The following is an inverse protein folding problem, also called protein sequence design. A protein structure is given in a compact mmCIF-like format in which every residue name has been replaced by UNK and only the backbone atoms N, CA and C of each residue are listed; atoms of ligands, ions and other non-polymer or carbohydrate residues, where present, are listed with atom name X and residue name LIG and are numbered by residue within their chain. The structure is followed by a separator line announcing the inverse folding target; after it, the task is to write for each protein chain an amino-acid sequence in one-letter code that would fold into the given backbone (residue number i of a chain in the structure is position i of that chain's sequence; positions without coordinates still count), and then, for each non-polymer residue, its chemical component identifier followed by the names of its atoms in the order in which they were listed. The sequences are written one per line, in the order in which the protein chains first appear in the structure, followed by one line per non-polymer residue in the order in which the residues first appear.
data_IF_710689036620
#
_entry.id   IF_710689036620
#
_cell.length_a   1.000
_cell.length_b   1.000
_cell.length_c   1.000
_cell.angle_alpha   90.00
_cell.angle_beta   90.00
_cell.angle_gamma   90.00
#
_symmetry.space_group_name_H-M   'P 1'
#
loop_
_entity.id
_entity.type
_entity.pdbx_description
1 polymer ?
#
# COMPACT_ATOMS: atom_id res chain seq x y z
N UNK A 1 -21.09 -8.80 -20.52
CA UNK A 1 -21.59 -7.87 -19.08
C UNK A 1 -19.70 -7.60 -19.30
N UNK A 2 -19.67 -6.17 -18.83
CA UNK A 2 -18.31 -5.67 -18.45
C UNK A 2 -17.30 -6.30 -17.39
N UNK A 3 -16.17 -6.32 -17.62
CA UNK A 3 -15.41 -7.50 -16.41
C UNK A 3 -15.25 -6.19 -15.63
N UNK A 4 -15.63 -6.05 -14.54
CA UNK A 4 -15.30 -5.10 -13.29
C UNK A 4 -13.76 -5.41 -12.94
N UNK A 5 -13.51 -4.12 -13.39
CA UNK A 5 -11.73 -4.05 -13.03
C UNK A 5 -11.56 -4.59 -11.33
N UNK A 6 -11.24 -5.14 -11.02
CA UNK A 6 -11.01 -5.39 -10.02
C UNK A 6 -9.37 -4.96 -8.80
N UNK A 7 -9.01 -4.44 -9.82
CA UNK A 7 -7.96 -3.26 -9.62
C UNK A 7 -8.75 -2.01 -9.13
N UNK A 8 -8.98 -1.40 -7.88
CA UNK A 8 -8.66 -0.37 -7.40
C UNK A 8 -7.58 0.30 -7.49
N UNK A 9 -6.78 0.70 -8.34
CA UNK A 9 -5.44 1.43 -8.54
C UNK A 9 -5.21 2.49 -7.76
N UNK A 10 -6.48 3.39 -7.20
CA UNK A 10 -6.22 4.22 -6.38
C UNK A 10 -5.73 3.61 -4.62
N UNK A 11 -6.52 2.85 -4.19
CA UNK A 11 -6.59 2.23 -3.06
C UNK A 11 -5.13 1.05 -2.72
N UNK A 12 -4.57 1.02 -4.11
CA UNK A 12 -3.15 -0.01 -3.78
C UNK A 12 -2.20 1.03 -3.92
N UNK A 13 -2.41 2.16 -4.04
CA UNK A 13 -1.51 3.55 -4.67
C UNK A 13 -1.25 4.17 -2.95
N UNK A 14 -2.33 4.25 -2.66
CA UNK A 14 -2.58 4.46 -1.00
C UNK A 14 -1.40 4.07 -0.01
N UNK A 15 -1.92 2.64 -0.07
CA UNK A 15 -1.33 1.50 0.60
C UNK A 15 0.20 1.49 0.17
N UNK A 16 0.32 1.39 -0.83
CA UNK A 16 2.00 1.63 -1.06
C UNK A 16 2.80 3.09 -0.56
N UNK A 17 1.87 4.26 -1.15
CA UNK A 17 2.79 5.38 -0.37
C UNK A 17 2.82 5.71 0.93
N UNK A 18 1.98 5.14 1.92
CA UNK A 18 2.15 4.74 3.35
C UNK A 18 3.12 3.71 3.41
N UNK A 19 3.79 2.64 2.62
CA UNK A 19 4.86 2.29 3.21
C UNK A 19 6.31 2.96 2.93
N UNK A 20 6.01 3.05 1.81
CA UNK A 20 7.23 4.40 1.30
C UNK A 20 7.56 5.54 2.02
N UNK A 21 6.19 6.42 2.13
CA UNK A 21 6.56 7.20 4.00
C UNK A 21 6.90 6.60 5.45
N UNK A 22 6.72 5.05 5.55
CA UNK A 22 6.86 4.76 6.92
C UNK A 22 8.73 4.35 6.51
N UNK A 23 9.05 3.64 5.33
CA UNK A 23 10.33 3.86 4.89
C UNK A 23 11.46 4.53 5.06
N UNK A 24 10.78 5.98 4.62
CA UNK A 24 11.61 6.99 4.02
C UNK A 24 11.34 7.95 5.52
N UNK A 25 10.34 7.38 6.34
CA UNK A 25 11.16 7.97 7.97
C UNK A 25 12.20 7.31 8.73
N UNK A 26 12.53 6.62 8.16
CA UNK A 26 13.43 5.12 8.54
C UNK A 26 14.75 5.19 8.74
N UNK A 27 14.95 6.38 7.19
CA UNK A 27 16.29 6.28 6.29
C UNK A 27 16.27 5.75 4.99
N UNK A 28 15.28 4.98 4.71
CA UNK A 28 15.33 4.13 3.82
C UNK A 28 14.69 4.42 2.60
N UNK A 29 15.77 4.86 1.47
CA UNK A 29 15.38 5.10 0.23
C UNK A 29 14.71 3.97 -0.82
N UNK A 30 13.28 4.92 -1.59
CA UNK A 30 12.68 3.80 -2.78
C UNK A 30 13.34 2.45 -3.20
N UNK A 31 14.31 2.58 -3.42
CA UNK A 31 15.76 1.66 -4.16
C UNK A 31 15.80 0.83 -3.36
N UNK A 32 16.52 1.15 -2.40
CA UNK A 32 16.86 0.46 -0.75
C UNK A 32 15.63 -0.50 -0.56
N UNK A 33 14.48 0.20 -0.06
CA UNK A 33 13.53 -1.02 -0.03
C UNK A 33 12.97 -1.73 -0.74
N UNK A 34 13.10 -1.31 -1.94
CA UNK A 34 12.53 -2.71 -3.13
C UNK A 34 13.64 -3.54 -2.59
N UNK A 35 15.18 -3.21 -2.90
CA UNK A 35 16.17 -3.88 -2.83
C UNK A 35 16.19 -4.99 -1.63
N UNK A 36 15.35 -4.47 -0.23
CA UNK A 36 15.19 -4.88 0.52
C UNK A 36 14.50 -6.37 1.05
N UNK A 37 12.94 -6.15 0.37
CA UNK A 37 11.95 -6.40 -0.26
C UNK A 37 12.58 -7.68 -1.37
N UNK A 38 13.55 -7.96 -2.00
CA UNK A 38 14.07 -8.54 -2.30
C UNK A 38 13.22 -8.47 -4.38
N UNK A 39 12.82 -7.21 -4.62
CA UNK A 39 12.51 -6.71 -5.93
C UNK A 39 13.91 -6.01 -6.60
N UNK A 40 13.28 -5.83 -7.97
CA UNK A 40 14.18 -4.66 -8.07
C UNK A 40 13.63 -3.49 -8.43
N UNK A 41 14.38 -2.52 -8.39
CA UNK A 41 14.08 -0.93 -8.52
C UNK A 41 12.76 -0.47 -9.53
N UNK A 42 12.84 -1.57 -10.67
CA UNK A 42 12.24 -1.14 -11.74
C UNK A 42 10.54 -1.81 -11.35
N UNK A 43 10.95 -2.82 -11.00
CA UNK A 43 9.43 -3.59 -10.08
C UNK A 43 8.92 -2.89 -9.92
N UNK A 44 8.96 -2.15 -8.19
CA UNK A 44 8.58 -0.82 -7.41
C UNK A 44 7.52 0.01 -8.23
N UNK A 45 9.06 0.72 -9.25
CA UNK A 45 8.55 1.66 -10.26
C UNK A 45 7.40 1.54 -11.05
N UNK A 46 7.16 0.32 -11.81
CA UNK A 46 6.03 -0.98 -12.87
C UNK A 46 4.75 -0.71 -11.74
N UNK A 47 5.30 -1.17 -10.70
CA UNK A 47 3.75 -1.29 -9.59
C UNK A 47 3.16 -0.31 -9.08
N UNK A 48 4.29 0.83 -8.93
CA UNK A 48 3.59 2.25 -8.86
C UNK A 48 2.72 2.76 -9.76
N UNK A 49 3.53 2.49 -11.08
CA UNK A 49 2.68 2.84 -12.31
C UNK A 49 1.47 2.18 -12.87
N UNK A 50 1.23 1.09 -12.56
CA UNK A 50 0.48 -0.02 -12.73
C UNK A 50 -0.94 -0.57 -11.87
N UNK A 51 -0.77 0.52 -11.23
CA UNK A 51 -1.78 0.33 -9.59
C UNK A 51 -1.67 -1.05 -9.04
N UNK A 52 -1.41 -2.11 -9.38
CA UNK A 52 -1.46 -3.18 -9.09
C UNK A 52 0.59 -3.96 -8.81
N UNK A 53 0.03 -4.90 -8.20
CA UNK A 53 0.98 -6.13 -7.46
C UNK A 53 1.19 -7.16 -6.60
N UNK A 54 2.03 -7.88 -6.71
CA UNK A 54 1.86 -9.35 -5.96
C UNK A 54 1.60 -8.62 -4.21
N UNK A 55 0.92 -9.68 -3.61
CA UNK A 55 0.62 -9.46 -2.05
C UNK A 55 1.58 -9.57 -1.78
N UNK A 56 2.41 -11.01 -2.11
CA UNK A 56 3.90 -11.36 -0.91
C UNK A 56 4.97 -10.10 -0.94
N UNK A 57 4.65 -9.15 -2.07
CA UNK A 57 5.69 -8.45 -2.44
C UNK A 57 5.38 -7.41 -1.48
N UNK A 58 4.08 -6.78 -1.47
CA UNK A 58 3.45 -5.37 -0.81
C UNK A 58 4.20 -5.82 0.64
N UNK A 59 3.45 -7.64 1.12
CA UNK A 59 3.98 -7.52 2.69
C UNK A 59 5.39 -7.61 2.68
N UNK A 60 6.20 -7.77 2.13
CA UNK A 60 7.84 -7.49 1.83
C UNK A 60 8.45 -6.28 2.59
N UNK A 61 7.55 -4.97 1.60
CA UNK A 61 7.87 -3.71 1.41
C UNK A 61 6.98 -3.03 2.73
N UNK A 62 6.10 -3.31 3.00
CA UNK A 62 5.73 -3.36 4.47
C UNK A 62 6.78 -3.74 5.54
N UNK A 63 7.19 -4.88 5.53
CA UNK A 63 8.12 -5.69 6.48
C UNK A 63 9.55 -4.74 6.74
N UNK A 64 9.92 -4.56 5.60
CA UNK A 64 11.18 -3.54 5.91
C UNK A 64 10.90 -1.97 6.10
N UNK A 65 10.13 -2.06 6.11
CA UNK A 65 9.00 -0.33 6.55
C UNK A 65 8.82 -0.43 7.73
N UNK A 66 8.57 -1.50 8.58
CA UNK A 66 8.67 -1.70 10.30
C UNK A 66 6.80 -1.75 10.21
N UNK A 67 6.15 -2.31 9.37
CA UNK A 67 4.74 -2.02 9.16
C UNK A 67 4.30 -3.42 9.04
N UNK A 68 3.25 -3.92 9.62
CA UNK A 68 2.16 -5.42 8.98
C UNK A 68 1.47 -4.92 8.56
N UNK A 69 0.95 -5.57 7.80
CA UNK A 69 -0.62 -5.55 6.72
C UNK A 69 -1.20 -6.64 7.89
N UNK A 70 -2.47 -5.87 7.91
CA UNK A 70 -3.24 -6.75 8.63
C UNK A 70 -4.88 -6.38 8.04
N UNK A 71 -6.03 -7.79 8.07
CA UNK A 71 -7.04 -7.18 8.01
C UNK A 71 -8.10 -6.66 8.98
N UNK A 72 -8.54 -5.66 9.05
CA UNK A 72 -9.31 -4.63 9.92
C UNK A 72 -11.01 -4.66 9.75
N UNK A 73 -11.81 -4.90 10.50
CA UNK A 73 -13.51 -4.29 9.92
C UNK A 73 -13.75 -3.09 9.55
N UNK A 74 -14.07 -3.44 8.44
CA UNK A 74 -14.84 -2.27 7.78
C UNK A 74 -16.14 -1.95 8.19
N UNK A 75 -15.80 -0.93 9.26
CA UNK A 75 -16.51 -0.38 10.19
C UNK A 75 -17.25 1.61 9.50
N UNK A 76 -17.52 1.05 8.05
CA UNK A 76 -18.00 2.39 7.48
C UNK A 76 -18.65 3.33 8.44
N UNK A 77 -19.66 3.50 9.32
CA UNK A 77 -20.51 3.59 10.31
C UNK A 77 -20.06 4.36 11.06
N UNK A 78 -18.49 3.39 12.06
CA UNK A 78 -17.63 4.20 13.05
C UNK A 78 -16.88 5.39 12.30
N UNK A 79 -16.63 5.27 11.56
CA UNK A 79 -15.83 6.09 10.82
C UNK A 79 -16.26 7.66 10.32
N UNK A 80 -17.55 7.29 9.68
CA UNK A 80 -18.16 8.17 9.84
C UNK A 80 -18.82 9.33 10.92
N UNK A 81 -19.19 8.60 12.11
CA UNK A 81 -19.41 8.99 13.81
C UNK A 81 -18.09 9.47 14.07
N UNK A 82 -17.11 9.16 14.11
CA UNK A 82 -16.05 9.48 14.11
C UNK A 82 -15.73 10.98 13.29
N UNK A 83 -15.43 11.26 11.98
CA UNK A 83 -15.75 12.48 11.79
C UNK A 83 -16.81 13.58 11.44
N UNK A 84 -17.53 13.38 12.32
CA UNK A 84 -18.86 14.37 12.49
C UNK A 84 -19.75 14.57 11.08
N UNK A 85 -20.22 13.32 10.39
CA UNK A 85 -20.61 13.26 9.24
C UNK A 85 -21.92 13.09 9.57
N UNK A 86 -22.13 12.91 10.84
CA UNK A 86 -23.75 12.20 10.91
C UNK A 86 -24.33 14.02 11.63
N UNK A 87 -24.69 14.67 10.89
CA UNK A 87 -25.88 15.93 11.11
C UNK A 87 -25.97 16.55 9.59
#
# INVERSE_FOLDING_TARGET
MPRRSFAEPETFQRVLRQILQAAAKRGIDESELAVRAGAAPETLSRMKTRGNGDFGLVTRLAQVAGLRITAVPDNDALESLQRGDFF
#
